data_IF_242841922977
#
_entry.id   IF_242841922977
#
_cell.length_a   1.000
_cell.length_b   1.000
_cell.length_c   1.000
_cell.angle_alpha   90.00
_cell.angle_beta   90.00
_cell.angle_gamma   90.00
#
_symmetry.space_group_name_H-M   'P 1'
#
loop_
_entity.id
_entity.type
_entity.pdbx_description
1 polymer ?
#
# COMPACT_ATOMS: atom_id res chain seq x y z
N UNK A 1 18.72 -14.44 3.04
CA UNK A 1 17.86 -14.75 4.21
C UNK A 1 16.30 -14.67 4.31
N UNK A 2 15.77 -15.60 4.85
CA UNK A 2 14.31 -15.71 5.20
C UNK A 2 13.79 -14.13 5.73
N UNK A 3 12.84 -13.48 4.89
CA UNK A 3 12.68 -12.40 5.77
C UNK A 3 11.43 -12.49 7.03
N UNK A 4 12.17 -12.55 7.83
CA UNK A 4 10.93 -12.90 9.42
C UNK A 4 10.32 -11.47 9.46
N UNK A 5 8.52 -12.47 9.45
CA UNK A 5 7.34 -11.64 9.88
C UNK A 5 8.08 -10.57 10.71
N UNK A 6 7.28 -9.37 10.88
CA UNK A 6 7.29 -8.58 12.24
C UNK A 6 6.31 -9.57 13.19
N UNK A 7 6.69 -9.60 14.03
CA UNK A 7 5.72 -10.32 15.39
C UNK A 7 4.19 -8.89 15.86
N UNK A 8 4.53 -7.77 15.56
CA UNK A 8 3.56 -7.17 15.61
C UNK A 8 3.61 -6.09 14.28
N UNK A 9 3.32 -5.64 12.97
CA UNK A 9 3.14 -4.54 12.51
C UNK A 9 2.77 -3.58 13.23
N UNK A 10 3.23 -2.39 12.56
CA UNK A 10 2.49 -0.96 13.45
C UNK A 10 1.18 -0.58 12.07
N UNK A 11 1.25 -1.31 11.22
CA UNK A 11 -0.22 -1.31 10.57
C UNK A 11 0.01 -2.04 9.42
N UNK A 12 -1.21 -2.52 8.20
CA UNK A 12 -1.32 -3.07 7.17
C UNK A 12 -2.01 -2.79 6.39
N UNK A 13 -1.40 -2.85 5.38
CA UNK A 13 -2.08 -1.91 3.88
C UNK A 13 -2.85 -3.55 2.85
N UNK A 14 -3.69 -3.78 3.06
CA UNK A 14 -4.08 -4.78 2.24
C UNK A 14 -4.71 -4.24 0.65
N UNK A 15 -4.09 -5.18 -0.76
CA UNK A 15 -5.21 -5.07 -1.60
C UNK A 15 -6.11 -6.59 -2.18
N UNK A 16 -7.03 -6.67 -1.66
CA UNK A 16 -7.85 -7.62 -1.77
C UNK A 16 -8.49 -7.55 -3.23
N UNK A 17 -8.54 -8.92 -3.71
CA UNK A 17 -9.16 -9.76 -5.10
C UNK A 17 -10.62 -9.37 -5.38
N UNK A 18 -10.61 -9.69 -6.32
CA UNK A 18 -11.73 -9.79 -6.78
C UNK A 18 -13.06 -11.01 -6.40
N UNK A 19 -12.41 -11.58 -5.84
CA UNK A 19 -13.31 -12.82 -4.87
C UNK A 19 -13.44 -12.23 -3.72
N UNK A 20 -13.09 -10.98 -3.57
CA UNK A 20 -13.76 -10.59 -2.16
C UNK A 20 -14.93 -10.54 -1.91
N UNK A 21 -15.57 -11.26 -0.75
CA UNK A 21 -16.54 -10.64 -0.19
C UNK A 21 -17.54 -9.98 -0.26
N UNK A 22 -16.54 -8.51 0.24
CA UNK A 22 -17.30 -7.01 0.03
C UNK A 22 -17.39 -6.88 -1.32
N UNK A 23 -18.89 -6.48 -1.39
CA UNK A 23 -19.20 -5.44 -2.44
C UNK A 23 -18.97 -4.38 -3.17
N UNK A 24 -18.19 -3.25 -1.91
CA UNK A 24 -17.24 -2.38 -2.37
C UNK A 24 -16.39 -2.37 -3.16
N UNK A 25 -15.64 -3.27 -2.73
CA UNK A 25 -14.18 -3.80 -3.43
C UNK A 25 -14.17 -4.47 -4.34
N UNK A 26 -15.31 -5.22 -4.62
CA UNK A 26 -16.09 -5.59 -6.54
C UNK A 26 -16.40 -4.65 -7.09
N UNK A 27 -17.22 -3.69 -6.41
CA UNK A 27 -17.34 -2.42 -7.43
C UNK A 27 -16.00 -1.23 -7.69
N UNK A 28 -15.13 -1.67 -6.82
CA UNK A 28 -14.04 -0.47 -7.24
C UNK A 28 -13.27 -0.94 -8.12
N UNK A 29 -12.80 -2.44 -8.73
CA UNK A 29 -12.04 -3.60 -9.24
C UNK A 29 -13.14 -3.58 -10.57
N UNK A 30 -13.91 -3.56 -10.52
CA UNK A 30 -15.46 -3.38 -11.59
C UNK A 30 -14.89 -2.68 -12.38
N UNK A 31 -14.38 -1.12 -12.00
CA UNK A 31 -14.26 0.15 -12.49
C UNK A 31 -12.81 -0.14 -13.07
N UNK A 32 -12.11 -0.78 -12.87
CA UNK A 32 -10.79 -0.80 -13.09
C UNK A 32 -9.62 -0.04 -12.22
N UNK A 33 -10.24 0.39 -11.00
CA UNK A 33 -9.49 0.98 -9.74
C UNK A 33 -8.73 -0.19 -8.94
N UNK A 34 -8.41 0.52 -7.94
CA UNK A 34 -7.18 -0.95 -6.84
C UNK A 34 -7.90 -0.55 -5.76
N UNK A 35 -8.77 -1.30 -5.01
CA UNK A 35 -9.19 -1.22 -3.95
C UNK A 35 -7.68 -0.87 -2.94
N UNK A 36 -7.73 -0.44 -1.68
CA UNK A 36 -7.04 -0.58 -0.70
C UNK A 36 -6.88 -0.09 0.55
N UNK A 37 -7.42 -1.55 1.10
CA UNK A 37 -7.55 -1.58 2.61
C UNK A 37 -6.27 -0.92 3.77
N UNK A 38 -6.59 -0.17 4.36
CA UNK A 38 -5.87 0.19 5.50
C UNK A 38 -6.51 -0.19 6.75
N UNK A 39 -5.18 -1.36 6.87
CA UNK A 39 -6.13 -1.97 8.22
C UNK A 39 -7.30 -2.79 8.12
N UNK A 40 -7.72 -2.96 9.14
CA UNK A 40 -9.48 -3.38 8.75
C UNK A 40 -10.56 -2.33 8.83
N UNK A 41 -9.89 -1.26 8.91
CA UNK A 41 -10.61 0.46 9.60
C UNK A 41 -10.94 1.06 8.07
N UNK A 42 -10.46 1.30 7.06
CA UNK A 42 -10.75 2.34 6.08
C UNK A 42 -10.68 1.63 4.78
N UNK A 43 -11.43 1.48 3.70
CA UNK A 43 -11.29 1.11 2.30
C UNK A 43 -11.05 2.27 1.77
N UNK A 44 -10.12 2.28 0.94
CA UNK A 44 -9.62 3.46 -0.21
C UNK A 44 -9.54 2.90 -1.62
N UNK A 45 -10.22 4.25 -2.62
CA UNK A 45 -10.04 3.68 -3.46
C UNK A 45 -8.92 4.57 -4.43
N UNK A 46 -7.98 3.86 -4.86
CA UNK A 46 -7.10 4.47 -6.16
C UNK A 46 -7.45 4.43 -7.26
N UNK A 47 -8.11 5.30 -7.87
CA UNK A 47 -8.10 5.64 -9.56
C UNK A 47 -7.20 5.20 -10.39
N UNK A 48 -7.37 4.58 -11.78
CA UNK A 48 -6.66 3.84 -12.30
C UNK A 48 -5.84 5.27 -13.08
N UNK A 49 -6.60 6.66 -13.36
CA UNK A 49 -5.82 7.46 -13.60
C UNK A 49 -4.55 8.08 -12.66
N UNK A 50 -4.85 7.96 -11.84
CA UNK A 50 -3.40 8.22 -10.54
C UNK A 50 -2.72 7.34 -10.43
N UNK A 51 -2.70 6.36 -10.83
CA UNK A 51 -2.40 5.01 -10.53
C UNK A 51 -1.50 4.84 -11.28
N UNK A 52 -1.59 5.37 -12.70
CA UNK A 52 -0.80 4.96 -13.93
C UNK A 52 -0.17 6.09 -14.08
N UNK A 53 -0.65 7.68 -13.70
CA UNK A 53 0.16 8.46 -13.98
C UNK A 53 1.71 8.00 -12.78
N UNK A 54 1.22 7.84 -11.27
CA UNK A 54 1.91 7.97 -10.36
C UNK A 54 3.25 6.54 -10.74
N UNK A 55 2.39 5.73 -11.31
CA UNK A 55 3.62 4.40 -11.48
C UNK A 55 4.74 4.96 -12.87
N UNK A 56 4.07 5.84 -13.89
CA UNK A 56 5.09 6.30 -14.74
C UNK A 56 5.84 7.31 -14.08
N UNK A 57 5.46 7.93 -13.19
CA UNK A 57 6.74 8.93 -12.54
C UNK A 57 7.81 8.47 -12.14
N UNK A 58 7.56 7.49 -11.11
CA UNK A 58 7.73 6.50 -10.42
C UNK A 58 9.02 5.54 -10.79
N UNK A 59 8.67 5.30 -12.57
CA UNK A 59 9.77 4.35 -13.10
C UNK A 59 11.06 4.74 -13.37
N UNK A 60 11.22 6.17 -13.46
CA UNK A 60 12.92 6.33 -13.26
C UNK A 60 13.26 6.37 -12.14
N UNK A 61 12.84 6.38 -10.95
CA UNK A 61 13.28 6.24 -9.69
C UNK A 61 14.42 5.10 -9.27
N UNK A 62 16.05 5.36 -9.08
CA UNK A 62 16.75 4.15 -8.32
C UNK A 62 16.32 3.43 -7.08
N UNK A 63 16.43 2.16 -6.82
CA UNK A 63 15.89 1.25 -6.14
C UNK A 63 16.26 1.88 -4.56
N UNK A 64 17.13 2.82 -4.62
CA UNK A 64 17.51 3.34 -3.45
C UNK A 64 16.57 4.34 -2.80
N UNK A 65 16.51 5.37 -3.85
CA UNK A 65 15.19 6.47 -3.70
C UNK A 65 14.00 5.81 -3.15
N UNK A 66 13.38 5.05 -3.88
CA UNK A 66 11.93 4.26 -3.54
C UNK A 66 11.85 3.25 -2.21
N UNK A 67 13.56 2.97 -1.65
CA UNK A 67 13.64 2.47 -0.32
C UNK A 67 13.23 3.82 0.72
N UNK A 68 14.02 4.71 0.23
CA UNK A 68 14.18 6.41 1.13
C UNK A 68 12.50 6.95 1.39
N UNK A 69 11.80 7.02 -0.43
CA UNK A 69 10.42 7.44 -0.12
C UNK A 69 9.44 6.44 0.21
N UNK A 70 9.56 5.15 0.75
CA UNK A 70 8.62 3.91 1.39
C UNK A 70 8.87 4.02 3.00
N UNK A 71 10.06 4.02 3.04
CA UNK A 71 10.83 4.36 4.81
C UNK A 71 9.79 6.28 5.37
N UNK A 72 9.73 7.14 4.00
CA UNK A 72 9.24 8.45 4.86
C UNK A 72 7.55 8.54 4.71
N UNK A 73 7.11 7.46 3.83
CA UNK A 73 5.67 7.32 3.57
C UNK A 73 5.41 6.36 4.63
N UNK A 74 5.87 5.24 5.00
CA UNK A 74 5.44 4.41 6.30
C UNK A 74 5.57 4.77 7.26
N UNK A 75 6.89 5.53 8.11
CA UNK A 75 6.93 6.47 9.23
C UNK A 75 6.02 7.20 9.30
N UNK A 76 5.34 8.52 8.27
CA UNK A 76 4.51 8.75 8.38
C UNK A 76 3.27 8.40 8.53
N UNK A 77 2.80 7.53 7.95
CA UNK A 77 1.25 6.46 8.34
C UNK A 77 1.60 5.97 9.49
N UNK A 78 2.43 5.30 10.06
CA UNK A 78 2.73 4.96 11.09
C UNK A 78 2.11 5.82 12.51
N UNK A 79 3.26 7.27 12.64
CA UNK A 79 2.74 7.77 13.53
C UNK A 79 1.17 8.72 13.15
N UNK A 80 0.38 8.93 12.42
CA UNK A 80 -1.03 9.55 11.72
C UNK A 80 -1.73 8.39 12.29
N UNK A 81 -1.31 7.17 12.22
CA UNK A 81 -2.15 5.93 12.94
C UNK A 81 -2.26 5.64 14.35
N UNK A 82 -1.05 5.89 15.18
CA UNK A 82 -1.09 6.33 16.73
C UNK A 82 -1.53 7.27 16.92
N UNK A 83 -1.68 8.20 16.32
CA UNK A 83 -2.28 9.92 16.94
C UNK A 83 -3.91 9.92 16.86
N UNK A 84 -4.31 8.41 16.65
CA UNK A 84 -5.69 8.81 16.46
C UNK A 84 -6.09 8.83 14.96
N UNK A 85 -6.18 8.16 14.22
CA UNK A 85 -6.99 8.46 12.70
C UNK A 85 -8.26 9.47 12.76
N UNK A 86 -9.31 9.68 14.05
CA UNK A 86 -10.28 10.90 13.85
C UNK A 86 -9.49 12.28 14.12
N UNK A 87 -8.45 12.27 14.26
CA UNK A 87 -7.91 13.84 14.26
C UNK A 87 -6.76 14.08 13.08
N UNK A 88 -6.51 13.10 12.13
CA UNK A 88 -5.46 13.29 11.02
C UNK A 88 -6.31 13.58 10.04
N UNK A 89 -6.11 14.15 8.92
CA UNK A 89 -6.33 14.26 7.13
C UNK A 89 -6.71 12.96 6.61
N UNK A 90 -7.96 12.26 6.86
CA UNK A 90 -7.83 11.17 5.96
C UNK A 90 -7.23 11.07 4.53
N UNK A 91 -7.52 12.23 4.12
CA UNK A 91 -6.54 12.34 2.32
C UNK A 91 -5.28 11.62 3.10
N UNK A 92 -4.51 12.44 4.21
CA UNK A 92 -3.20 12.39 3.98
C UNK A 92 -2.57 11.07 4.05
N UNK A 93 -3.37 10.08 5.15
CA UNK A 93 -3.68 8.88 5.35
C UNK A 93 -3.87 7.75 4.22
N UNK A 94 -4.49 7.97 3.55
CA UNK A 94 -4.52 7.42 2.17
C UNK A 94 -3.47 7.61 0.92
N UNK A 95 -3.17 9.07 1.11
CA UNK A 95 -2.21 9.49 0.24
C UNK A 95 -0.86 8.43 0.44
N UNK A 96 -0.54 8.53 1.44
CA UNK A 96 0.77 7.88 2.47
C UNK A 96 1.20 6.74 2.15
N UNK A 97 -0.40 6.13 2.47
CA UNK A 97 -0.91 4.62 1.90
C UNK A 97 -0.64 4.38 0.78
N UNK A 98 -1.20 5.10 -0.20
CA UNK A 98 -1.25 4.72 -1.48
C UNK A 98 0.05 4.71 -2.18
N UNK A 99 1.28 5.65 -2.02
CA UNK A 99 2.40 6.05 -2.03
C UNK A 99 3.30 4.84 -1.21
N UNK A 100 3.13 4.57 -0.48
CA UNK A 100 3.82 3.33 -0.11
C UNK A 100 3.48 2.35 -0.15
N UNK A 101 2.03 2.03 -0.80
CA UNK A 101 1.97 0.47 -1.45
C UNK A 101 2.10 -0.04 -3.02
N UNK A 102 2.46 1.13 -3.56
CA UNK A 102 2.60 1.58 -5.07
C UNK A 102 4.58 1.04 -4.68
N UNK A 103 4.90 2.02 -4.04
CA UNK A 103 6.99 1.91 -4.16
C UNK A 103 7.04 0.51 -3.49
N UNK A 104 6.26 -0.22 -2.70
CA UNK A 104 6.59 -1.60 -1.99
C UNK A 104 6.24 -2.59 -3.49
N UNK A 105 5.04 -2.50 -4.46
CA UNK A 105 4.54 -3.31 -5.44
C UNK A 105 5.51 -3.36 -6.42
N UNK A 106 6.60 -2.12 -7.03
CA UNK A 106 7.49 -2.07 -7.63
C UNK A 106 8.33 -2.63 -7.20
N UNK A 107 8.81 -2.69 -6.22
CA UNK A 107 9.55 -3.16 -5.26
C UNK A 107 9.64 -4.98 -5.53
N UNK A 108 8.78 -4.89 -4.99
CA UNK A 108 8.16 -6.70 -5.56
C UNK A 108 8.29 -7.25 -7.00
N UNK A 109 8.50 -6.22 -7.86
CA UNK A 109 8.54 -6.74 -8.84
C UNK A 109 7.65 -6.31 -10.06
N UNK A 110 6.25 -5.97 -9.53
CA UNK A 110 5.36 -5.67 -10.48
C UNK A 110 6.17 -4.03 -11.88
N UNK A 111 5.50 -5.11 -13.01
CA UNK A 111 5.86 -4.26 -13.91
C UNK A 111 5.15 -2.67 -14.07
N UNK A 112 3.51 -3.17 -14.56
CA UNK A 112 2.31 -2.09 -14.21
C UNK A 112 1.54 -2.35 -13.31
N UNK A 113 0.78 -1.49 -13.07
CA UNK A 113 -0.28 -1.25 -11.95
C UNK A 113 -1.50 -2.76 -12.03
N UNK A 114 -1.18 -3.65 -13.46
CA UNK A 114 -2.60 -4.68 -13.99
C UNK A 114 -2.01 -5.47 -13.10
N UNK A 115 -0.31 -5.50 -12.85
CA UNK A 115 0.43 -6.84 -12.52
C UNK A 115 0.04 -7.30 -11.04
N UNK A 116 -0.56 -6.26 -10.09
CA UNK A 116 -0.70 -6.17 -8.78
C UNK A 116 -1.84 -6.64 -8.10
N UNK A 117 -1.43 -8.41 -7.93
CA UNK A 117 -2.25 -9.53 -7.05
C UNK A 117 -2.93 -8.98 -5.95
N UNK A 118 -3.49 -9.92 -5.47
CA UNK A 118 -3.87 -9.83 -4.14
C UNK A 118 -3.23 -10.13 -3.00
N UNK A 119 -2.55 -8.89 -2.35
CA UNK A 119 -1.65 -8.77 -1.63
C UNK A 119 -1.36 -7.96 -0.25
N UNK A 120 -0.94 -8.44 0.71
CA UNK A 120 -1.00 -7.67 2.52
C UNK A 120 0.26 -7.14 2.72
N UNK A 121 0.55 -6.40 2.32
CA UNK A 121 1.77 -5.16 3.31
C UNK A 121 1.90 -5.32 4.28
N UNK A 122 2.81 -5.20 5.05
CA UNK A 122 2.91 -5.19 6.48
C UNK A 122 4.01 -4.10 6.64
N UNK A 123 4.01 -3.25 7.64
CA UNK A 123 4.52 -2.25 8.21
C UNK A 123 6.10 -2.86 9.12
N UNK A 124 7.12 -2.97 9.02
CA UNK A 124 7.83 -3.17 10.06
C UNK A 124 8.29 -2.21 10.54
N UNK A 125 7.93 -1.62 11.69
CA UNK A 125 8.46 -0.43 12.10
C UNK A 125 9.82 -0.18 12.59
N UNK A 126 10.35 -1.64 13.51
CA UNK A 126 11.52 -1.52 14.03
C UNK A 126 12.84 -1.36 12.67
N UNK A 127 12.29 -2.28 11.60
CA UNK A 127 13.42 -2.17 10.49
C UNK A 127 13.06 -1.39 9.57
N UNK A 128 11.62 0.06 9.93
CA UNK A 128 11.30 0.90 8.84
C UNK A 128 10.93 0.68 7.51
N UNK A 129 10.74 -0.57 7.45
CA UNK A 129 10.25 -1.20 5.59
C UNK A 129 9.47 -2.21 6.08
N UNK A 130 9.05 -2.02 4.46
CA UNK A 130 7.88 -2.89 4.28
C UNK A 130 8.20 -4.45 3.99
N UNK A 131 7.28 -5.24 4.48
CA UNK A 131 6.90 -6.50 3.95
C UNK A 131 5.69 -7.30 3.05
N UNK A 132 5.97 -7.59 1.97
CA UNK A 132 4.78 -7.76 1.07
C UNK A 132 4.87 -9.44 0.92
N UNK A 133 3.41 -9.89 1.72
CA UNK A 133 2.76 -11.09 1.50
C UNK A 133 1.83 -11.33 0.31
N UNK A 134 2.05 -12.25 -0.49
CA UNK A 134 1.44 -12.58 -1.44
C UNK A 134 0.37 -13.00 -0.99
N UNK A 135 -1.08 -13.35 -1.49
CA UNK A 135 -1.93 -14.12 -1.08
C UNK A 135 -1.42 -15.04 -2.24
N UNK A 136 -1.91 -16.24 -2.14
CA UNK A 136 -1.90 -17.06 -3.72
C UNK A 136 -3.24 -17.10 -4.02
#
# INVERSE_FOLDING_TARGET
MPTALPEAPAFTLTCPGNDSPDREVRAIRARGNLPLMIDDRLLAEIVRGDLTESWETAVHLPAQALADMSKLAGGRLASMLEDNIGSADLTDVVSDAAVLFLLAMRRAGARTPDDIAPCTLLWDEERQREVVLKRA
#
